data_IF_520352629409
#
_entry.id   IF_520352629409
#
_cell.length_a   1.000
_cell.length_b   1.000
_cell.length_c   1.000
_cell.angle_alpha   90.00
_cell.angle_beta   90.00
_cell.angle_gamma   90.00
#
_symmetry.space_group_name_H-M   'P 1'
#
loop_
_entity.id
_entity.type
_entity.pdbx_description
1 polymer ?
#
# COMPACT_ATOMS: atom_id res chain seq x y z
N UNK A 1 4.92 74.65 31.02
CA UNK A 1 4.50 73.97 29.97
C UNK A 1 5.61 72.60 30.08
N UNK A 2 4.55 71.26 30.50
CA UNK A 2 4.00 70.25 29.20
C UNK A 2 4.99 69.23 28.62
N UNK A 3 5.04 67.95 28.94
CA UNK A 3 5.67 66.68 28.20
C UNK A 3 6.75 65.98 28.95
N UNK A 4 6.50 64.63 29.40
CA UNK A 4 5.24 63.88 29.04
C UNK A 4 6.15 62.44 28.49
N UNK A 5 6.35 61.76 29.09
CA UNK A 5 6.36 60.55 28.20
C UNK A 5 7.00 60.48 26.54
N UNK A 6 7.99 58.88 26.63
CA UNK A 6 7.43 57.91 25.95
C UNK A 6 9.02 57.08 25.65
N UNK A 7 8.71 56.10 25.99
CA UNK A 7 9.79 54.44 26.10
C UNK A 7 9.11 54.03 24.37
N UNK A 8 10.53 54.33 24.08
CA UNK A 8 10.61 53.79 22.53
C UNK A 8 10.79 52.51 22.22
N UNK A 9 9.58 51.88 21.67
CA UNK A 9 9.41 50.31 21.48
C UNK A 9 10.83 49.75 20.64
N UNK A 10 10.89 48.39 20.88
CA UNK A 10 11.38 47.67 20.05
C UNK A 10 10.76 46.06 19.79
N UNK A 11 9.82 46.47 18.81
CA UNK A 11 9.04 45.34 17.90
C UNK A 11 9.95 44.35 17.68
N UNK A 12 9.51 43.26 18.45
CA UNK A 12 9.78 41.43 18.18
C UNK A 12 8.80 41.02 17.25
N UNK A 13 9.50 40.51 16.46
CA UNK A 13 9.03 40.12 14.90
C UNK A 13 8.47 38.88 15.31
N UNK A 14 7.30 38.83 14.30
CA UNK A 14 6.51 37.22 14.67
C UNK A 14 7.71 36.37 13.43
N UNK A 15 7.73 35.05 13.87
CA UNK A 15 8.04 34.02 12.58
C UNK A 15 7.12 32.98 13.07
N UNK A 16 6.32 32.96 12.07
CA UNK A 16 5.47 32.09 12.12
C UNK A 16 5.61 30.40 11.41
N UNK A 17 6.33 29.56 11.99
CA UNK A 17 6.65 28.34 11.12
C UNK A 17 5.23 27.85 10.51
N UNK A 18 5.92 27.98 9.12
CA UNK A 18 4.60 27.17 8.22
C UNK A 18 4.73 25.76 8.20
N UNK A 19 3.03 25.34 8.69
CA UNK A 19 3.63 23.31 8.99
C UNK A 19 2.82 23.61 7.07
N UNK A 20 3.71 22.86 7.13
CA UNK A 20 3.11 22.13 5.30
C UNK A 20 2.48 20.96 5.46
N UNK A 21 0.81 20.86 5.05
CA UNK A 21 0.08 20.02 4.89
C UNK A 21 0.60 18.86 4.01
N UNK A 22 0.84 17.49 4.71
CA UNK A 22 1.39 16.52 3.62
C UNK A 22 0.03 15.98 3.59
N UNK A 23 -0.29 15.80 1.69
CA UNK A 23 -1.46 14.79 1.32
C UNK A 23 -1.84 13.99 2.38
N UNK A 24 -2.85 13.94 2.56
CA UNK A 24 -4.07 12.65 2.72
C UNK A 24 -4.09 12.03 1.51
N UNK A 25 -3.77 10.38 2.19
CA UNK A 25 -3.81 9.39 1.23
C UNK A 25 -5.20 9.20 1.55
N UNK A 26 -6.67 9.51 0.13
CA UNK A 26 -7.71 9.12 0.47
C UNK A 26 -7.80 7.94 0.44
N UNK A 27 -8.52 7.00 0.97
CA UNK A 27 -9.02 5.85 1.04
C UNK A 27 -10.14 5.97 0.29
N UNK A 28 -9.52 5.59 -1.04
CA UNK A 28 -10.95 4.95 -1.98
C UNK A 28 -11.29 3.93 -1.59
N UNK A 29 -12.81 3.78 -1.69
CA UNK A 29 -14.26 3.55 -1.57
C UNK A 29 -13.63 2.41 -2.82
N UNK A 30 -13.37 0.88 -2.81
CA UNK A 30 -13.63 0.22 -3.80
C UNK A 30 -14.48 0.22 -4.52
N UNK A 31 -14.55 1.06 -5.74
CA UNK A 31 -15.70 0.59 -6.59
C UNK A 31 -16.08 -0.74 -7.28
N UNK A 32 -17.25 -1.67 -6.86
CA UNK A 32 -17.37 -2.94 -7.75
C UNK A 32 -17.50 -2.84 -8.65
N UNK A 33 -16.40 -2.90 -9.88
CA UNK A 33 -15.87 -2.90 -10.89
C UNK A 33 -16.71 -4.06 -11.53
N UNK A 34 -17.52 -4.05 -12.60
CA UNK A 34 -18.17 -5.01 -13.30
C UNK A 34 -16.95 -6.26 -13.94
N UNK A 35 -17.16 -7.45 -14.25
CA UNK A 35 -16.61 -8.28 -15.10
C UNK A 35 -15.80 -7.79 -16.25
N UNK A 36 -15.46 -6.26 -16.39
CA UNK A 36 -14.92 -6.14 -17.54
C UNK A 36 -13.40 -7.13 -17.65
N UNK A 37 -12.89 -7.27 -19.07
CA UNK A 37 -11.77 -8.31 -18.81
C UNK A 37 -10.48 -7.58 -18.03
N UNK A 38 -10.17 -8.49 -17.20
CA UNK A 38 -9.21 -7.93 -16.35
C UNK A 38 -7.98 -7.75 -17.01
N UNK A 39 -7.20 -7.31 -17.54
CA UNK A 39 -6.16 -6.72 -18.40
C UNK A 39 -4.97 -6.76 -17.04
N UNK A 40 -4.31 -7.91 -16.44
CA UNK A 40 -2.80 -7.31 -15.97
C UNK A 40 -1.25 -7.41 -16.81
N UNK A 41 -1.03 -6.05 -16.50
CA UNK A 41 0.51 -5.88 -17.07
C UNK A 41 1.01 -6.67 -17.27
N UNK A 42 2.13 -6.72 -18.20
CA UNK A 42 3.40 -7.60 -18.26
C UNK A 42 3.87 -7.48 -17.16
N UNK A 43 5.13 -8.14 -16.45
CA UNK A 43 5.90 -8.04 -15.63
C UNK A 43 6.78 -6.89 -16.56
N UNK A 44 7.98 -5.95 -15.41
CA UNK A 44 8.31 -5.15 -16.01
C UNK A 44 9.77 -6.01 -16.02
N UNK A 45 10.61 -5.45 -17.03
CA UNK A 45 11.89 -5.68 -17.56
C UNK A 45 13.28 -5.90 -15.94
N UNK A 46 13.48 -7.21 -16.12
CA UNK A 46 14.43 -7.27 -14.88
C UNK A 46 13.59 -7.54 -13.26
N UNK A 47 12.26 -7.99 -13.50
CA UNK A 47 11.91 -7.90 -12.55
C UNK A 47 10.72 -9.40 -12.55
N UNK A 48 10.34 -10.28 -11.77
CA UNK A 48 8.97 -11.05 -11.75
C UNK A 48 7.70 -10.40 -11.64
N UNK A 49 6.85 -11.28 -12.13
CA UNK A 49 5.16 -10.53 -11.15
C UNK A 49 5.20 -11.59 -10.41
N UNK A 50 4.08 -11.66 -9.51
CA UNK A 50 3.06 -12.82 -8.42
C UNK A 50 1.75 -11.93 -8.61
N UNK A 51 0.85 -12.65 -9.07
CA UNK A 51 -0.55 -12.48 -9.29
C UNK A 51 -1.53 -12.85 -7.74
N UNK A 52 -1.47 -12.26 -6.80
CA UNK A 52 -2.68 -13.35 -5.81
C UNK A 52 -3.92 -13.27 -6.26
N UNK A 53 -4.91 -13.89 -5.95
CA UNK A 53 -5.80 -13.80 -6.26
C UNK A 53 -7.07 -14.21 -5.08
N UNK A 54 -7.70 -13.62 -4.83
CA UNK A 54 -8.65 -14.15 -4.31
C UNK A 54 -9.93 -14.87 -4.02
N UNK A 55 -10.20 -15.81 -4.56
CA UNK A 55 -12.05 -15.97 -5.35
C UNK A 55 -13.18 -15.60 -4.25
N UNK A 56 -14.26 -14.69 -4.44
CA UNK A 56 -15.21 -14.37 -3.66
C UNK A 56 -16.22 -15.66 -3.34
N UNK A 57 -16.96 -15.08 -2.28
CA UNK A 57 -17.56 -16.07 -1.75
C UNK A 57 -18.04 -16.07 -0.02
N UNK A 58 -18.98 -17.43 0.21
CA UNK A 58 -19.41 -16.65 1.54
C UNK A 58 -18.39 -17.16 2.56
N UNK A 59 -17.97 -16.50 2.84
CA UNK A 59 -16.70 -16.32 3.94
C UNK A 59 -15.73 -14.89 3.60
N UNK A 60 -16.00 -14.17 2.24
CA UNK A 60 -14.91 -13.25 1.94
C UNK A 60 -15.20 -12.08 2.69
N UNK A 61 -15.46 -11.80 4.05
CA UNK A 61 -15.53 -10.75 4.88
C UNK A 61 -14.14 -10.59 6.03
N UNK A 62 -13.13 -11.26 6.00
CA UNK A 62 -12.08 -11.50 6.65
C UNK A 62 -11.27 -11.62 5.51
N UNK A 63 -10.29 -10.49 5.97
CA UNK A 63 -9.35 -10.10 4.75
C UNK A 63 -8.09 -10.61 5.03
N UNK A 64 -7.31 -11.49 3.73
CA UNK A 64 -6.18 -12.51 4.25
C UNK A 64 -5.16 -10.93 4.18
N UNK A 65 -3.89 -11.78 5.09
CA UNK A 65 -3.04 -10.34 5.20
C UNK A 65 -1.61 -11.62 4.75
N UNK A 66 -0.93 -10.74 3.50
CA UNK A 66 0.17 -11.51 2.50
C UNK A 66 1.19 -10.84 3.84
N UNK A 67 2.36 -11.50 3.80
CA UNK A 67 3.55 -11.34 4.48
C UNK A 67 4.65 -11.80 3.59
N UNK A 68 5.74 -11.10 3.66
CA UNK A 68 6.76 -11.61 3.11
C UNK A 68 8.12 -11.27 3.76
N UNK A 69 8.83 -11.88 4.00
CA UNK A 69 9.97 -11.89 5.23
C UNK A 69 9.70 -11.65 6.49
N UNK A 70 8.62 -12.10 7.22
CA UNK A 70 7.78 -10.96 8.02
C UNK A 70 7.07 -9.80 8.35
N UNK A 71 7.32 -9.13 7.12
CA UNK A 71 6.60 -7.96 7.19
C UNK A 71 5.37 -8.17 6.30
N UNK A 72 4.37 -7.77 6.67
CA UNK A 72 2.83 -7.39 5.95
C UNK A 72 3.34 -6.55 4.56
N UNK A 73 2.79 -6.92 3.40
CA UNK A 73 2.96 -6.72 1.96
C UNK A 73 1.79 -6.03 1.66
N UNK A 74 0.55 -6.73 1.68
CA UNK A 74 -0.85 -6.26 1.30
C UNK A 74 -1.71 -7.32 2.34
N UNK A 75 -3.45 -6.87 2.11
CA UNK A 75 -4.20 -7.55 2.34
C UNK A 75 -5.60 -7.59 1.56
N UNK A 76 -5.53 -8.83 1.43
CA UNK A 76 -6.79 -9.46 0.08
C UNK A 76 -8.51 -9.29 0.77
N UNK A 77 -9.27 -9.05 0.73
CA UNK A 77 -10.60 -9.06 0.61
C UNK A 77 -11.41 -10.20 -0.12
N UNK A 78 -12.07 -10.60 -0.08
CA UNK A 78 -12.80 -11.83 -0.83
C UNK A 78 -13.23 -11.04 -1.99
N UNK A 79 -12.57 -11.86 -3.66
CA UNK A 79 -13.00 -10.94 -5.03
C UNK A 79 -11.62 -10.22 -5.37
N UNK A 80 -11.09 -10.32 -4.89
CA UNK A 80 -9.83 -9.11 -5.18
C UNK A 80 -8.47 -9.90 -5.32
N UNK A 81 -7.79 -8.94 -6.50
CA UNK A 81 -6.01 -9.40 -6.14
C UNK A 81 -5.76 -8.62 -5.68
N UNK A 82 -3.94 -8.96 -6.14
CA UNK A 82 -2.83 -7.92 -5.75
C UNK A 82 -1.82 -8.46 -6.55
N UNK A 83 -1.37 -7.75 -7.61
CA UNK A 83 -0.26 -7.51 -8.38
C UNK A 83 1.25 -7.10 -7.59
N UNK A 84 1.70 -7.92 -6.88
CA UNK A 84 3.43 -7.47 -6.41
C UNK A 84 4.10 -7.87 -8.00
N UNK A 85 5.33 -7.05 -8.14
CA UNK A 85 6.20 -7.49 -9.02
C UNK A 85 7.36 -7.11 -7.76
N UNK A 86 8.39 -8.18 -7.96
CA UNK A 86 9.19 -8.66 -7.47
C UNK A 86 10.69 -8.88 -8.21
N UNK A 87 11.88 -8.79 -7.53
CA UNK A 87 13.19 -9.54 -7.92
C UNK A 87 13.04 -10.86 -8.15
N UNK A 88 13.80 -11.21 -9.26
CA UNK A 88 13.51 -13.12 -9.91
C UNK A 88 14.57 -13.65 -8.45
N UNK A 89 13.98 -14.48 -8.62
CA UNK A 89 14.72 -15.60 -7.23
C UNK A 89 13.41 -15.83 -6.49
N UNK A 90 13.76 -16.63 -5.07
CA UNK A 90 13.02 -17.65 -4.43
C UNK A 90 12.50 -16.22 -3.23
N UNK A 91 11.22 -16.64 -2.95
CA UNK A 91 10.09 -15.69 -2.31
C UNK A 91 9.44 -16.51 -1.44
N UNK A 92 9.52 -15.99 -0.61
CA UNK A 92 8.67 -16.97 0.48
C UNK A 92 7.39 -16.02 0.99
N UNK A 93 6.18 -16.18 0.83
CA UNK A 93 4.44 -15.82 1.21
C UNK A 93 4.27 -16.36 1.95
N UNK A 94 3.68 -15.95 3.32
CA UNK A 94 2.62 -15.91 4.53
C UNK A 94 1.68 -15.57 4.18
N UNK A 95 0.09 -16.25 4.22
CA UNK A 95 -1.37 -15.50 4.34
C UNK A 95 -1.50 -16.20 5.76
N UNK A 96 -2.25 -14.91 6.70
CA UNK A 96 -2.23 -15.08 7.91
C UNK A 96 -3.74 -14.78 7.74
N UNK A 97 -4.80 -15.77 8.04
CA UNK A 97 -6.07 -15.09 8.38
C UNK A 97 -6.69 -15.80 9.69
N UNK A 98 -7.28 -17.19 9.63
CA UNK A 98 -7.53 -18.18 10.86
C UNK A 98 -5.98 -19.15 11.29
N UNK A 99 -5.79 -19.45 10.01
CA UNK A 99 -4.34 -20.21 10.00
C UNK A 99 -3.31 -19.32 9.48
N UNK A 100 -1.99 -19.82 9.62
CA UNK A 100 -1.03 -19.32 8.69
C UNK A 100 -0.72 -20.51 7.79
N UNK A 101 -0.73 -19.98 6.73
CA UNK A 101 0.15 -20.52 5.29
C UNK A 101 1.36 -20.20 4.67
N UNK A 102 2.06 -20.78 4.09
CA UNK A 102 3.14 -20.23 3.84
C UNK A 102 3.65 -20.94 2.25
N UNK A 103 3.85 -20.39 1.40
CA UNK A 103 4.04 -20.65 -0.07
C UNK A 103 5.33 -20.20 -0.33
N UNK A 104 6.43 -21.03 -0.79
CA UNK A 104 7.39 -20.58 -1.76
C UNK A 104 7.29 -20.70 -2.75
N UNK A 105 7.57 -19.97 -3.60
CA UNK A 105 7.69 -19.57 -4.87
C UNK A 105 9.19 -19.12 -5.82
N UNK A 106 9.39 -20.02 -6.96
CA UNK A 106 10.47 -19.63 -7.64
C UNK A 106 10.42 -18.39 -8.27
N UNK A 107 10.26 -17.47 -8.77
CA UNK A 107 10.08 -16.24 -9.30
C UNK A 107 11.19 -15.69 -10.74
N UNK A 108 11.35 -16.63 -12.18
CA UNK A 108 11.64 -15.78 -13.15
C UNK A 108 11.84 -14.46 -13.67
N UNK A 109 12.79 -13.82 -14.17
CA UNK A 109 12.83 -12.73 -14.77
C UNK A 109 11.87 -12.92 -15.88
N UNK A 110 10.89 -11.59 -16.32
CA UNK A 110 9.88 -11.91 -16.97
C UNK A 110 8.45 -12.45 -16.79
N UNK A 111 8.64 -13.05 -15.82
CA UNK A 111 7.55 -14.26 -15.53
C UNK A 111 6.69 -14.02 -14.97
N UNK A 112 5.47 -14.43 -14.80
CA UNK A 112 4.24 -13.90 -14.14
C UNK A 112 3.82 -15.51 -13.47
N UNK A 113 3.77 -15.57 -11.82
CA UNK A 113 3.21 -16.83 -11.59
C UNK A 113 2.16 -15.79 -10.68
N UNK A 114 1.08 -17.41 -10.70
CA UNK A 114 -0.05 -17.21 -10.17
C UNK A 114 -0.38 -17.82 -8.88
N UNK A 115 -0.99 -17.31 -7.73
CA UNK A 115 -1.14 -17.45 -6.67
C UNK A 115 -2.74 -17.59 -6.51
N UNK A 116 -3.79 -18.44 -5.98
CA UNK A 116 -4.80 -18.30 -5.05
C UNK A 116 -5.56 -18.62 -3.98
#
# INVERSE_FOLDING_TARGET
MRFGYSVAAAVAAVSMVAIAPAPAIAKEKAKKVPPSEITIPAPQEGSGQVVFFRPGGMGGAVACSIHENGEKISSLGGGRYFILNTTPGRHEYSVKTEKTDTLALEVEDGDRKWVA
#
